data_IF_811045194268
#
_entry.id   IF_811045194268
#
_cell.length_a   1.000
_cell.length_b   1.000
_cell.length_c   1.000
_cell.angle_alpha   90.00
_cell.angle_beta   90.00
_cell.angle_gamma   90.00
#
_symmetry.space_group_name_H-M   'P 1'
#
loop_
_entity.id
_entity.type
_entity.pdbx_description
1 polymer ?
#
# COMPACT_ATOMS: atom_id res chain seq x y z
N UNK A 1 -22.10 -15.19 -7.76
CA UNK A 1 -21.31 -13.46 -8.11
C UNK A 1 -20.63 -12.95 -6.76
N UNK A 2 -21.84 -12.72 -5.86
CA UNK A 2 -21.69 -12.10 -4.58
C UNK A 2 -20.43 -12.37 -3.98
N UNK A 3 -20.54 -14.01 -3.35
CA UNK A 3 -19.98 -14.79 -2.39
C UNK A 3 -18.60 -14.60 -2.80
N UNK A 4 -17.94 -14.22 -3.80
CA UNK A 4 -16.37 -14.00 -4.29
C UNK A 4 -16.20 -12.52 -4.02
N UNK A 5 -17.06 -11.80 -4.01
CA UNK A 5 -16.78 -10.21 -3.19
C UNK A 5 -16.96 -10.14 -1.99
N UNK A 6 -17.79 -10.86 -1.47
CA UNK A 6 -17.40 -11.14 0.34
C UNK A 6 -16.24 -11.65 0.52
N UNK A 7 -15.90 -12.78 -0.16
CA UNK A 7 -14.63 -12.88 0.78
C UNK A 7 -13.08 -12.42 -0.07
N UNK A 8 -13.31 -11.88 -1.03
CA UNK A 8 -12.86 -10.73 -1.71
C UNK A 8 -12.53 -9.54 -0.58
N UNK A 9 -13.13 -9.12 0.03
CA UNK A 9 -13.30 -8.28 0.95
C UNK A 9 -12.91 -8.55 2.41
N UNK A 10 -12.83 -9.56 2.78
CA UNK A 10 -12.84 -10.61 3.90
C UNK A 10 -11.06 -10.47 3.67
N UNK A 11 -10.54 -10.95 2.71
CA UNK A 11 -8.89 -10.80 2.98
C UNK A 11 -8.33 -9.58 2.38
N UNK A 12 -9.12 -8.47 1.63
CA UNK A 12 -8.60 -7.10 2.01
C UNK A 12 -8.47 -6.89 2.93
N UNK A 13 -9.14 -7.21 4.13
CA UNK A 13 -9.86 -6.45 5.37
C UNK A 13 -8.82 -7.21 6.20
N UNK A 14 -8.42 -8.30 6.02
CA UNK A 14 -7.47 -9.15 6.88
C UNK A 14 -6.19 -9.21 6.49
N UNK A 15 -5.77 -8.57 5.05
CA UNK A 15 -4.52 -8.65 5.11
C UNK A 15 -3.68 -7.18 4.09
N UNK A 16 -4.28 -6.40 4.74
CA UNK A 16 -3.51 -4.77 4.70
C UNK A 16 -2.56 -4.52 4.64
N UNK A 17 -1.60 -4.93 5.54
CA UNK A 17 -0.02 -5.02 5.32
C UNK A 17 0.40 -5.58 4.62
N UNK A 18 0.08 -6.57 4.14
CA UNK A 18 0.34 -8.06 3.50
C UNK A 18 -0.11 -7.60 2.02
N UNK A 19 -0.95 -6.89 1.70
CA UNK A 19 -1.45 -6.55 0.60
C UNK A 19 -0.95 -5.70 -0.42
N UNK A 20 0.65 -5.01 -0.08
CA UNK A 20 0.84 -4.54 -1.01
C UNK A 20 2.03 -5.34 -1.48
N UNK A 21 2.24 -6.44 -0.96
CA UNK A 21 2.97 -7.59 -1.96
C UNK A 21 1.85 -8.02 -3.24
N UNK A 22 0.75 -8.53 -2.61
CA UNK A 22 -0.38 -9.16 -3.34
C UNK A 22 -0.62 -8.15 -4.54
N UNK A 23 -0.47 -6.59 -4.59
CA UNK A 23 -0.65 -5.92 -5.02
C UNK A 23 0.09 -5.39 -5.99
N UNK A 24 1.61 -5.78 -5.88
CA UNK A 24 2.76 -5.36 -6.76
C UNK A 24 2.22 -6.91 -7.50
N UNK A 25 2.06 -7.54 -6.73
CA UNK A 25 1.81 -8.96 -7.73
C UNK A 25 0.72 -8.96 -9.00
N UNK A 26 -0.54 -8.33 -8.28
CA UNK A 26 -1.27 -8.24 -9.66
C UNK A 26 -1.08 -7.27 -10.63
N UNK A 27 -0.10 -6.20 -10.17
CA UNK A 27 0.49 -5.48 -11.22
C UNK A 27 1.18 -5.96 -12.13
N UNK A 28 2.12 -6.71 -11.71
CA UNK A 28 3.25 -7.86 -12.14
C UNK A 28 2.31 -8.71 -13.40
N UNK A 29 1.15 -9.12 -12.62
CA UNK A 29 0.47 -10.34 -13.43
C UNK A 29 0.20 -9.45 -15.40
N UNK A 30 -0.50 -8.15 -14.72
CA UNK A 30 -1.24 -7.22 -15.36
C UNK A 30 -0.39 -7.15 -16.83
N UNK A 31 0.92 -6.14 -16.17
CA UNK A 31 2.14 -5.69 -16.89
C UNK A 31 2.82 -7.00 -17.77
N UNK A 32 2.54 -8.52 -16.95
CA UNK A 32 3.31 -9.48 -18.00
C UNK A 32 2.36 -10.21 -18.93
N UNK A 33 0.68 -9.91 -18.31
CA UNK A 33 -0.40 -10.65 -19.29
C UNK A 33 0.05 -9.27 -20.62
N UNK A 34 0.09 -7.95 -20.56
CA UNK A 34 0.47 -6.69 -21.44
C UNK A 34 1.32 -7.25 -22.23
N UNK A 35 2.53 -7.42 -21.62
CA UNK A 35 3.57 -7.56 -22.89
C UNK A 35 3.73 -8.86 -23.33
N UNK A 36 3.20 -9.80 -23.03
CA UNK A 36 2.97 -10.95 -24.10
C UNK A 36 2.05 -10.71 -25.46
N UNK A 37 0.88 -10.01 -24.90
CA UNK A 37 -0.31 -9.27 -25.79
C UNK A 37 0.21 -8.66 -26.99
N UNK A 38 1.76 -7.53 -26.30
CA UNK A 38 2.15 -6.59 -27.27
C UNK A 38 3.30 -7.25 -27.78
N UNK A 39 3.99 -7.53 -27.61
CA UNK A 39 5.19 -8.56 -28.12
C UNK A 39 5.40 -10.22 -28.75
N UNK A 40 4.28 -10.84 -28.10
CA UNK A 40 3.89 -12.09 -28.43
C UNK A 40 2.98 -12.37 -29.26
N UNK A 41 2.75 -11.99 -30.40
CA UNK A 41 1.66 -12.39 -30.97
C UNK A 41 1.37 -13.79 -31.50
N UNK A 42 0.70 -14.37 -31.32
CA UNK A 42 -0.01 -16.12 -31.42
C UNK A 42 0.88 -16.67 -30.65
N UNK A 43 0.91 -16.89 -29.02
CA UNK A 43 1.13 -17.24 -28.26
C UNK A 43 -0.18 -18.68 -27.91
N UNK A 44 -0.19 -19.55 -27.26
CA UNK A 44 -0.97 -20.49 -26.95
C UNK A 44 -1.73 -20.20 -25.35
N UNK A 45 -2.94 -19.13 -25.24
CA UNK A 45 -3.47 -18.99 -24.17
C UNK A 45 -2.93 -19.49 -22.80
N UNK A 46 -2.30 -20.64 -22.87
CA UNK A 46 -2.28 -21.25 -21.82
C UNK A 46 -0.80 -20.78 -20.99
N UNK A 47 0.19 -20.67 -22.41
CA UNK A 47 1.31 -19.79 -22.38
C UNK A 47 1.73 -18.36 -21.83
N UNK A 48 1.08 -17.77 -21.81
CA UNK A 48 0.42 -16.10 -21.67
C UNK A 48 -0.14 -16.12 -20.07
N UNK A 49 -0.61 -16.96 -19.96
CA UNK A 49 -1.38 -17.11 -18.36
C UNK A 49 0.27 -17.44 -17.88
N UNK A 50 0.92 -18.69 -17.88
CA UNK A 50 2.19 -19.16 -17.00
C UNK A 50 2.79 -17.53 -17.09
N UNK A 51 3.21 -17.10 -18.11
CA UNK A 51 4.37 -16.19 -17.96
C UNK A 51 3.53 -14.53 -17.34
N UNK A 52 2.33 -14.63 -17.36
CA UNK A 52 2.00 -13.35 -16.57
C UNK A 52 1.88 -14.32 -14.93
N UNK A 53 1.37 -15.17 -14.54
CA UNK A 53 1.40 -16.01 -13.27
C UNK A 53 3.08 -15.69 -12.91
N UNK A 54 4.10 -16.23 -13.43
CA UNK A 54 5.61 -15.70 -13.25
C UNK A 54 5.91 -14.56 -13.23
N UNK A 55 5.29 -13.48 -13.74
CA UNK A 55 5.98 -12.33 -13.75
C UNK A 55 5.01 -11.52 -12.93
N UNK A 56 3.62 -12.30 -11.78
CA UNK A 56 3.27 -11.25 -11.05
C UNK A 56 3.75 -12.04 -9.64
N UNK A 57 4.57 -13.36 -9.56
CA UNK A 57 5.30 -14.19 -8.87
C UNK A 57 6.56 -13.33 -8.42
N UNK A 58 6.84 -13.11 -9.00
CA UNK A 58 8.34 -12.21 -9.44
C UNK A 58 8.02 -10.54 -9.09
N UNK A 59 7.10 -10.03 -9.66
CA UNK A 59 6.87 -8.84 -9.09
C UNK A 59 6.16 -8.78 -7.27
N UNK A 60 5.23 -9.46 -7.09
CA UNK A 60 5.41 -9.74 -5.55
C UNK A 60 6.95 -9.70 -5.05
N UNK A 61 7.47 -10.91 -5.10
CA UNK A 61 8.73 -11.19 -4.32
C UNK A 61 9.65 -10.30 -3.94
N UNK A 62 9.75 -9.21 -5.12
CA UNK A 62 10.39 -7.77 -5.43
C UNK A 62 10.22 -7.30 -4.35
N UNK A 63 8.37 -7.24 -4.05
CA UNK A 63 8.06 -6.31 -3.79
C UNK A 63 8.21 -6.24 -1.92
N UNK A 64 8.29 -7.65 -0.95
CA UNK A 64 9.13 -7.87 -0.13
C UNK A 64 10.17 -7.54 0.43
N UNK A 65 10.86 -7.71 -0.20
CA UNK A 65 12.27 -7.46 -0.36
C UNK A 65 12.55 -6.17 -0.07
N UNK A 66 11.90 -4.98 -1.57
CA UNK A 66 11.77 -3.52 -1.75
C UNK A 66 11.24 -2.81 -1.02
N UNK A 67 10.06 -3.02 -0.76
CA UNK A 67 8.87 -2.07 0.24
C UNK A 67 9.43 -1.48 1.34
N UNK A 68 10.36 -1.80 2.50
CA UNK A 68 11.41 -1.28 3.44
C UNK A 68 12.32 -0.37 2.81
N UNK A 69 12.69 -0.55 1.44
CA UNK A 69 13.73 0.09 1.51
C UNK A 69 13.12 1.66 0.43
N UNK A 70 12.04 1.12 -0.58
CA UNK A 70 11.53 2.10 -1.58
C UNK A 70 10.83 3.23 -0.28
N UNK A 71 10.04 3.13 1.27
CA UNK A 71 9.83 3.63 2.36
C UNK A 71 10.61 4.24 2.45
N UNK A 72 11.77 3.69 2.89
CA UNK A 72 13.03 4.35 3.78
C UNK A 72 13.42 5.72 2.77
N UNK A 73 13.71 5.54 1.46
CA UNK A 73 14.03 6.10 0.13
C UNK A 73 12.61 7.77 0.45
N UNK A 74 12.00 7.19 -0.21
CA UNK A 74 10.76 7.96 -0.43
C UNK A 74 10.54 8.82 1.05
N UNK A 75 10.54 8.57 2.11
CA UNK A 75 10.48 9.12 3.24
C UNK A 75 11.86 10.10 3.74
N UNK A 76 13.03 9.66 3.40
CA UNK A 76 14.25 10.44 3.09
C UNK A 76 14.42 11.61 2.22
N UNK A 77 13.67 11.16 0.85
CA UNK A 77 14.27 12.36 0.65
C UNK A 77 13.04 13.40 0.36
N UNK A 78 11.59 12.61 0.53
CA UNK A 78 10.66 14.04 1.14
C UNK A 78 11.39 14.50 2.15
N UNK A 79 11.52 14.00 3.28
CA UNK A 79 11.68 14.51 4.84
C UNK A 79 12.88 15.83 4.56
N UNK A 80 13.73 15.49 3.38
CA UNK A 80 15.21 16.24 3.13
C UNK A 80 14.53 17.35 2.58
N UNK A 81 14.14 17.03 1.61
CA UNK A 81 13.54 17.79 0.38
C UNK A 81 12.43 19.15 1.49
N UNK A 82 11.77 18.71 2.66
CA UNK A 82 10.89 19.11 3.34
C UNK A 82 11.76 20.16 4.28
N UNK A 83 12.46 19.54 5.19
CA UNK A 83 13.78 20.49 5.63
C UNK A 83 14.34 21.77 5.12
N UNK A 84 14.76 21.45 4.35
CA UNK A 84 15.40 22.69 3.08
C UNK A 84 13.90 23.54 2.90
N UNK A 85 12.79 23.02 2.66
CA UNK A 85 11.85 24.71 2.53
C UNK A 85 11.52 25.17 3.57
N UNK A 86 11.63 24.44 4.77
CA UNK A 86 11.05 25.03 5.89
C UNK A 86 12.40 26.10 6.19
N UNK A 87 13.51 25.37 6.01
CA UNK A 87 14.60 26.44 6.01
C UNK A 87 14.78 27.52 5.69
N UNK A 88 14.27 27.82 4.03
CA UNK A 88 14.44 28.42 3.53
C UNK A 88 12.87 29.77 3.71
N UNK A 89 11.96 29.14 4.19
CA UNK A 89 10.65 30.09 4.76
C UNK A 89 11.00 30.70 5.45
N UNK A 90 11.85 29.82 6.59
CA UNK A 90 11.97 31.05 8.42
C UNK A 90 13.73 31.36 8.24
N UNK A 91 13.80 31.92 6.81
CA UNK A 91 14.84 32.69 6.77
C UNK A 91 16.07 32.39 7.62
N UNK A 92 16.57 30.89 7.92
CA UNK A 92 17.64 30.34 8.17
C UNK A 92 18.57 30.31 6.60
N UNK A 93 19.10 31.39 6.19
CA UNK A 93 19.80 31.25 4.68
C UNK A 93 21.43 31.43 5.21
N UNK A 94 21.90 30.32 6.53
CA UNK A 94 23.35 30.45 6.35
C UNK A 94 24.02 29.52 5.57
N UNK A 95 25.05 29.81 5.48
CA UNK A 95 26.10 28.29 4.70
C UNK A 95 26.11 27.40 6.19
N UNK A 96 25.45 27.21 6.56
CA UNK A 96 24.94 26.48 7.69
C UNK A 96 24.81 24.98 6.68
N UNK A 97 26.23 24.38 7.03
CA UNK A 97 26.18 22.92 5.82
C UNK A 97 24.54 22.36 5.80
N UNK A 98 24.27 22.80 4.54
CA UNK A 98 22.89 22.18 4.03
C UNK A 98 22.77 20.62 3.66
N UNK A 99 24.03 20.10 3.68
CA UNK A 99 23.63 18.64 3.54
C UNK A 99 23.59 17.89 5.08
N UNK A 100 23.88 18.28 5.92
CA UNK A 100 23.28 18.14 7.42
C UNK A 100 22.02 17.87 7.76
N UNK A 101 20.91 19.82 7.19
CA UNK A 101 19.83 19.75 7.70
C UNK A 101 18.86 18.89 6.81
N UNK A 102 19.31 18.27 5.35
CA UNK A 102 18.91 17.45 4.45
C UNK A 102 19.16 15.86 5.06
N UNK A 103 19.93 15.89 5.26
CA UNK A 103 20.48 14.14 6.36
C UNK A 103 19.44 14.12 7.50
N UNK A 104 19.11 15.19 8.47
CA UNK A 104 18.41 15.03 9.38
C UNK A 104 17.24 15.23 9.11
N UNK A 105 16.33 16.16 8.38
CA UNK A 105 15.02 16.22 7.51
C UNK A 105 14.98 14.83 7.18
N UNK A 106 16.06 14.46 6.31
CA UNK A 106 15.66 12.67 5.68
C UNK A 106 15.49 12.11 6.00
N UNK A 107 16.28 11.74 7.39
CA UNK A 107 16.68 10.83 8.45
C UNK A 107 14.83 10.59 8.87
N UNK A 108 14.48 11.73 9.88
CA UNK A 108 13.19 12.38 10.55
C UNK A 108 12.07 11.57 9.52
N UNK A 109 12.09 12.17 7.91
CA UNK A 109 11.12 11.61 6.90
C UNK A 109 11.19 10.22 6.47
N UNK A 110 12.23 9.51 6.66
CA UNK A 110 12.32 8.55 6.65
C UNK A 110 12.00 7.63 7.93
N UNK A 111 12.17 7.34 8.95
CA UNK A 111 11.46 7.11 10.46
C UNK A 111 9.93 7.82 10.12
N UNK A 112 9.57 9.14 10.14
CA UNK A 112 7.85 9.20 9.44
C UNK A 112 7.22 8.20 8.72
N UNK A 113 7.99 8.12 7.54
CA UNK A 113 6.91 7.27 6.54
C UNK A 113 6.70 5.82 6.81
N UNK A 114 7.95 5.58 7.65
CA UNK A 114 7.97 4.36 7.94
C UNK A 114 6.69 4.03 9.26
N UNK A 115 6.25 4.62 10.29
CA UNK A 115 5.99 4.65 11.44
C UNK A 115 4.37 4.98 10.35
N UNK A 116 4.57 5.77 9.29
CA UNK A 116 2.83 5.90 9.11
C UNK A 116 2.31 5.15 7.72
N UNK A 117 3.18 4.26 7.36
CA UNK A 117 3.07 3.36 6.12
C UNK A 117 2.07 2.35 6.30
N UNK A 118 1.98 1.80 7.55
CA UNK A 118 1.40 0.46 7.84
C UNK A 118 -0.01 1.33 8.26
N UNK A 119 -0.38 2.11 8.84
CA UNK A 119 -1.60 2.99 8.97
C UNK A 119 -2.50 3.48 7.82
N UNK A 120 -1.30 3.89 6.84
CA UNK A 120 -1.64 4.54 5.22
C UNK A 120 -2.32 2.83 4.42
N UNK A 121 -1.52 1.83 4.58
CA UNK A 121 -2.08 1.00 4.04
C UNK A 121 -3.54 0.08 4.92
N UNK A 122 -3.70 0.09 6.02
CA UNK A 122 -5.43 0.47 6.90
C UNK A 122 -6.15 1.04 6.17
N UNK A 123 -6.06 2.71 6.15
CA UNK A 123 -6.62 3.02 5.64
C UNK A 123 -7.61 2.89 4.60
N UNK A 124 -6.57 2.67 3.22
CA UNK A 124 -6.98 2.59 1.62
C UNK A 124 -7.58 1.20 1.23
N UNK A 125 -7.31 0.05 2.23
CA UNK A 125 -7.51 -1.00 2.39
C UNK A 125 -8.88 -0.97 3.07
N UNK A 126 -9.36 -0.63 4.20
CA UNK A 126 -10.81 -0.04 4.58
C UNK A 126 -11.52 0.70 4.00
N UNK A 127 -10.88 1.67 3.27
CA UNK A 127 -11.83 2.18 2.35
C UNK A 127 -11.91 1.45 1.05
N UNK A 128 -10.82 1.32 0.34
CA UNK A 128 -11.44 0.04 -0.98
C UNK A 128 -12.60 -1.41 -0.10
N UNK A 129 -12.24 -1.85 0.55
CA UNK A 129 -12.91 -3.12 0.88
C UNK A 129 -14.11 -2.22 1.50
N UNK A 130 -14.70 -1.16 2.07
CA UNK A 130 -16.13 -0.74 2.02
C UNK A 130 -16.40 -0.39 0.79
N UNK A 131 -16.07 -0.14 -0.18
CA UNK A 131 -16.65 0.90 -1.59
C UNK A 131 -16.79 -0.74 -2.08
N UNK A 132 -16.10 -1.54 -2.40
CA UNK A 132 -16.31 -3.12 -3.00
C UNK A 132 -17.74 -4.00 -2.45
N UNK A 133 -17.75 -3.80 -1.14
CA UNK A 133 -19.34 -4.45 -0.73
C UNK A 133 -20.25 -3.62 -0.65
N UNK A 134 -20.42 -2.04 -0.32
CA UNK A 134 -21.04 -1.08 -0.79
C UNK A 134 -22.00 -1.18 -2.33
N UNK A 135 -20.77 -1.46 -3.15
CA UNK A 135 -21.29 -1.13 -4.46
C UNK A 135 -21.79 -2.73 -5.04
N UNK A 136 -21.62 -3.93 -4.07
CA UNK A 136 -22.62 -4.69 -4.44
C UNK A 136 -24.07 -5.59 -3.96
N UNK A 137 -23.78 -4.57 -3.29
CA UNK A 137 -25.19 -4.34 -2.65
C UNK A 137 -26.17 -2.78 -3.19
N UNK A 138 -27.15 -3.52 -4.08
CA UNK A 138 -28.04 -2.32 -4.65
C UNK A 138 -29.10 -1.66 -3.44
N UNK A 139 -28.41 -0.59 -2.15
CA UNK A 139 -29.40 0.26 -1.28
C UNK A 139 -29.65 1.40 -1.86
N UNK A 140 -30.56 2.33 -1.52
CA UNK A 140 -30.68 3.37 -1.56
C UNK A 140 -29.80 4.42 -1.53
N UNK A 141 -29.71 5.09 -2.28
CA UNK A 141 -28.30 6.53 -2.03
C UNK A 141 -28.08 6.51 -1.07
N UNK A 142 -29.15 7.11 0.08
CA UNK A 142 -28.54 7.36 1.30
C UNK A 142 -28.20 6.09 2.72
N UNK A 143 -29.13 4.84 2.05
CA UNK A 143 -28.09 4.18 2.76
C UNK A 143 -26.75 3.55 2.63
N UNK A 144 -26.44 3.79 1.51
CA UNK A 144 -24.95 3.50 0.91
C UNK A 144 -24.27 4.28 1.89
N UNK A 145 -23.67 5.34 1.61
CA UNK A 145 -23.29 5.99 2.58
C UNK A 145 -23.34 5.77 3.65
N UNK A 146 -24.25 5.72 4.44
CA UNK A 146 -24.08 5.14 6.29
C UNK A 146 -23.70 3.65 5.73
N UNK A 147 -23.82 2.81 5.54
CA UNK A 147 -23.29 1.69 5.11
C UNK A 147 -21.61 1.92 4.64
N UNK A 148 -21.11 2.40 3.93
CA UNK A 148 -19.92 2.82 3.54
C UNK A 148 -18.90 3.12 5.07
N UNK A 149 -19.77 4.59 5.49
CA UNK A 149 -18.99 5.00 6.95
C UNK A 149 -18.81 3.67 7.79
N UNK A 150 -19.79 2.96 8.32
CA UNK A 150 -20.07 2.20 8.98
C UNK A 150 -18.96 0.75 8.73
N UNK A 151 -18.89 0.57 7.20
CA UNK A 151 -18.16 -0.51 6.93
C UNK A 151 -16.13 0.15 7.09
N UNK A 152 -16.21 0.98 6.83
CA UNK A 152 -14.79 1.82 7.18
C UNK A 152 -14.31 1.77 8.48
N UNK A 153 -15.16 2.24 9.11
CA UNK A 153 -14.91 2.39 10.86
C UNK A 153 -14.72 0.70 11.19
N UNK A 154 -15.42 -0.38 10.81
CA UNK A 154 -15.17 -1.52 11.23
C UNK A 154 -13.63 -2.16 10.56
N UNK A 155 -13.47 -1.48 9.89
CA UNK A 155 -12.24 -2.58 8.71
C UNK A 155 -11.36 -1.52 9.64
N UNK A 156 -11.10 -0.10 10.09
CA UNK A 156 -9.82 0.49 10.75
C UNK A 156 -9.88 -0.27 11.91
N UNK A 157 -11.04 -0.17 12.80
CA UNK A 157 -10.67 -1.25 14.41
C UNK A 157 -10.07 -2.48 14.04
N UNK A 158 -10.97 -3.05 12.98
CA UNK A 158 -10.44 -4.81 13.16
C UNK A 158 -8.99 -4.61 12.65
N UNK A 159 -8.73 -4.02 11.45
CA UNK A 159 -6.74 -4.09 11.49
C UNK A 159 -6.06 -3.33 12.44
N UNK A 160 -6.66 -2.61 13.21
CA UNK A 160 -5.28 -1.84 13.96
C UNK A 160 -5.43 -2.75 15.37
N UNK A 161 -6.63 -3.68 15.87
CA UNK A 161 -6.42 -4.61 16.98
C UNK A 161 -5.54 -5.60 16.13
N UNK A 162 -5.67 -5.92 14.77
CA UNK A 162 -4.54 -7.51 14.76
C UNK A 162 -3.09 -6.93 14.51
N UNK A 163 -3.09 -5.76 14.09
CA UNK A 163 -1.55 -4.79 14.13
C UNK A 163 -1.04 -4.78 15.34
N UNK A 164 -1.97 -4.52 16.52
CA UNK A 164 -1.12 -4.09 17.87
C UNK A 164 -1.18 -5.84 18.47
N UNK A 165 -1.71 -6.66 18.10
CA UNK A 165 -1.58 -8.45 18.47
C UNK A 165 0.32 -8.94 17.60
N UNK A 166 0.08 -8.77 16.52
CA UNK A 166 1.14 -8.76 16.11
C UNK A 166 2.84 -8.37 16.27
N UNK A 167 2.79 -7.13 16.40
CA UNK A 167 3.61 -6.37 17.72
C UNK A 167 3.93 -6.92 18.62
N UNK A 168 2.87 -7.37 19.46
CA UNK A 168 3.08 -7.53 21.11
C UNK A 168 3.41 -9.36 20.89
N UNK A 169 3.13 -10.31 19.88
CA UNK A 169 3.74 -11.46 19.87
C UNK A 169 5.61 -11.39 18.91
N UNK A 170 5.69 -10.02 18.56
CA UNK A 170 7.65 -10.20 18.14
C UNK A 170 7.98 -9.23 19.31
N UNK A 171 7.55 -8.57 20.27
CA UNK A 171 8.13 -8.47 21.35
C UNK A 171 7.81 -9.16 22.61
N UNK A 172 7.15 -10.37 22.94
CA UNK A 172 6.71 -11.25 23.69
C UNK A 172 7.64 -12.44 23.86
N UNK A 173 8.78 -12.53 23.01
CA UNK A 173 9.44 -13.69 22.96
C UNK A 173 11.25 -13.22 22.96
#
# INVERSE_FOLDING_TARGET
MSVVNIFIGLILLALGRKLFWLFVGCIGFVAGYASVQQFGGGQSDLIVILIALFSGLAGALLAVFFQGVAIALAGFVAGGYTSMIITALIGLEGEQLPWVIYTIGGILGAVMLFLIFDWALILISSLSGASLIVQTVEFGKDMEALLFIVLVIIGIIFQTVLLRQDRRDENGN
#
